data_IF_298818286402
#
_entry.id   IF_298818286402
#
_cell.length_a   1.000
_cell.length_b   1.000
_cell.length_c   1.000
_cell.angle_alpha   90.00
_cell.angle_beta   90.00
_cell.angle_gamma   90.00
#
_symmetry.space_group_name_H-M   'P 1'
#
loop_
_entity.id
_entity.type
_entity.pdbx_description
1 polymer ?
#
# COMPACT_ATOMS: atom_id res chain seq x y z
N UNK A 1 -10.69 16.79 11.22
CA UNK A 1 -10.57 15.68 10.40
C UNK A 1 -10.47 16.03 9.02
N UNK A 2 -9.97 14.88 8.30
CA UNK A 2 -10.46 15.16 6.48
C UNK A 2 -11.78 14.80 6.34
N UNK A 3 -12.51 15.07 6.28
CA UNK A 3 -13.81 14.46 5.49
C UNK A 3 -13.32 13.20 4.62
N UNK A 4 -13.43 12.06 4.71
CA UNK A 4 -13.39 11.19 3.78
C UNK A 4 -14.66 11.17 2.71
N UNK A 5 -14.27 11.25 1.34
CA UNK A 5 -15.05 11.66 0.46
C UNK A 5 -15.51 9.93 -0.17
N UNK A 6 -16.72 9.22 0.55
CA UNK A 6 -16.34 8.02 -0.06
C UNK A 6 -17.45 8.04 -1.16
N UNK A 7 -16.92 7.36 -2.40
CA UNK A 7 -17.30 7.33 -3.87
C UNK A 7 -18.80 6.53 -3.68
N UNK A 8 -19.39 6.78 -4.96
CA UNK A 8 -20.76 5.79 -5.00
C UNK A 8 -20.47 4.81 -5.40
N UNK A 9 -20.79 3.54 -4.74
CA UNK A 9 -20.67 1.93 -4.98
C UNK A 9 -21.92 1.64 -5.61
N UNK A 10 -21.27 0.27 -6.41
CA UNK A 10 -22.73 -0.31 -7.08
C UNK A 10 -23.47 -1.11 -6.27
N UNK A 11 -24.74 -1.27 -6.31
CA UNK A 11 -25.84 -1.58 -5.70
C UNK A 11 -25.37 -3.01 -5.29
N UNK A 12 -25.17 -3.57 -5.64
CA UNK A 12 -24.27 -4.91 -4.74
C UNK A 12 -22.94 -4.92 -3.97
N UNK A 13 -22.50 -3.83 -3.45
CA UNK A 13 -21.54 -3.50 -2.74
C UNK A 13 -22.19 -2.60 -1.65
N UNK A 14 -21.20 -2.97 -0.06
CA UNK A 14 -21.73 -1.97 0.88
C UNK A 14 -20.13 -1.92 1.56
N UNK A 15 -20.47 -0.52 2.32
CA UNK A 15 -19.41 -0.14 3.48
C UNK A 15 -19.96 -0.86 4.47
N UNK A 16 -18.53 -0.89 4.73
CA UNK A 16 -19.01 -1.72 7.28
C UNK A 16 -17.16 -0.98 7.24
N UNK A 17 -17.60 -0.48 8.36
CA UNK A 17 -16.19 0.04 9.32
C UNK A 17 -16.17 -0.38 9.90
N UNK A 18 -14.59 -0.88 10.40
CA UNK A 18 -13.89 -1.39 11.26
C UNK A 18 -13.15 -0.65 12.43
N UNK A 19 -13.59 0.35 12.24
CA UNK A 19 -13.17 1.09 13.23
C UNK A 19 -14.06 2.50 14.18
N UNK A 20 -13.88 2.40 15.06
CA UNK A 20 -14.73 3.49 16.15
C UNK A 20 -14.81 4.78 14.90
N UNK A 21 -15.85 5.37 15.40
CA UNK A 21 -16.30 7.10 14.25
C UNK A 21 -16.29 6.72 12.93
N UNK A 22 -16.27 5.39 12.27
CA UNK A 22 -16.45 4.87 11.08
C UNK A 22 -14.81 5.83 10.49
N UNK A 23 -14.05 5.39 10.70
CA UNK A 23 -13.12 5.57 10.58
C UNK A 23 -12.26 4.95 9.21
N UNK A 24 -12.89 3.47 9.35
CA UNK A 24 -12.06 2.69 8.21
C UNK A 24 -13.10 1.74 7.57
N UNK A 25 -13.77 2.55 6.43
CA UNK A 25 -14.40 1.64 5.75
C UNK A 25 -13.95 0.71 4.84
N UNK A 26 -15.05 -0.71 4.85
CA UNK A 26 -14.47 -1.93 4.20
C UNK A 26 -15.27 -1.91 3.22
N UNK A 27 -15.44 -2.47 2.09
CA UNK A 27 -16.65 -2.62 0.91
C UNK A 27 -16.31 -3.98 0.65
N UNK A 28 -17.71 -4.40 1.54
CA UNK A 28 -17.77 -5.48 0.98
C UNK A 28 -19.21 -5.65 -0.05
N UNK A 29 -19.35 -7.19 -0.08
CA UNK A 29 -20.93 -7.90 -1.07
C UNK A 29 -22.23 -7.23 -0.09
N UNK A 30 -22.99 -6.97 -0.93
CA UNK A 30 -24.41 -6.89 -0.02
C UNK A 30 -24.77 -8.08 0.18
N UNK A 31 -23.92 -9.61 -0.70
CA UNK A 31 -24.77 -10.71 -1.01
C UNK A 31 -24.60 -11.47 0.08
N UNK A 32 -23.72 -11.23 0.93
CA UNK A 32 -22.58 -11.56 2.27
C UNK A 32 -24.07 -12.04 3.21
N UNK A 33 -24.08 -13.18 3.89
CA UNK A 33 -24.84 -13.50 5.27
C UNK A 33 -24.18 -13.21 6.35
N UNK A 34 -24.97 -12.26 7.74
CA UNK A 34 -24.18 -11.57 8.35
C UNK A 34 -23.28 -12.40 9.28
N UNK A 35 -23.10 -13.42 9.49
CA UNK A 35 -22.39 -14.98 9.61
C UNK A 35 -20.62 -14.58 8.67
N UNK A 36 -20.74 -14.17 7.64
CA UNK A 36 -20.03 -13.84 6.51
C UNK A 36 -18.73 -12.64 6.94
N UNK A 37 -19.94 -12.03 6.96
CA UNK A 37 -19.70 -10.57 7.27
C UNK A 37 -19.14 -10.46 8.19
N UNK A 38 -19.59 -11.11 9.45
CA UNK A 38 -18.56 -11.19 10.89
C UNK A 38 -17.39 -11.67 10.91
N UNK A 39 -17.28 -12.72 9.64
CA UNK A 39 -15.78 -13.07 9.59
C UNK A 39 -14.81 -12.30 8.80
N UNK A 40 -15.39 -11.93 7.81
CA UNK A 40 -14.76 -10.36 7.02
C UNK A 40 -14.14 -9.19 8.06
N UNK A 41 -14.99 -9.07 8.89
CA UNK A 41 -14.98 -8.02 9.71
C UNK A 41 -13.56 -8.13 11.01
N UNK A 42 -13.75 -10.16 11.31
CA UNK A 42 -12.53 -10.39 12.17
C UNK A 42 -11.56 -10.70 11.52
N UNK A 43 -11.36 -11.21 10.68
CA UNK A 43 -10.25 -11.83 9.95
C UNK A 43 -9.26 -10.68 8.85
N UNK A 44 -9.43 -9.75 8.63
CA UNK A 44 -8.73 -8.73 8.22
C UNK A 44 -7.69 -8.12 9.39
N UNK A 45 -8.17 -8.05 10.55
CA UNK A 45 -7.06 -7.17 11.16
C UNK A 45 -5.98 -8.19 11.51
N UNK A 46 -6.06 -9.54 11.12
CA UNK A 46 -4.91 -10.68 11.38
C UNK A 46 -4.07 -10.83 10.20
N UNK A 47 -4.33 -10.79 8.97
CA UNK A 47 -4.30 -10.34 7.16
C UNK A 47 -3.88 -9.29 7.51
N UNK A 48 -3.86 -8.33 7.55
CA UNK A 48 -3.65 -7.16 7.19
C UNK A 48 -2.31 -6.76 8.22
N UNK A 49 -1.58 -6.96 8.51
CA UNK A 49 -0.27 -7.48 9.22
C UNK A 49 0.65 -8.37 8.89
N UNK A 50 -0.08 -9.63 8.33
CA UNK A 50 0.58 -10.44 7.42
C UNK A 50 0.66 -10.39 5.81
N UNK A 51 -0.41 -9.63 5.26
CA UNK A 51 0.39 -8.73 4.28
C UNK A 51 0.96 -7.79 4.40
N UNK A 52 1.27 -6.83 4.81
CA UNK A 52 1.99 -5.89 5.08
C UNK A 52 3.71 -6.57 5.43
N UNK A 53 3.74 -7.57 6.53
CA UNK A 53 5.11 -8.22 6.50
C UNK A 53 5.46 -8.85 4.99
N UNK A 54 4.38 -9.68 4.57
CA UNK A 54 5.02 -10.32 3.33
C UNK A 54 5.42 -9.35 2.31
N UNK A 55 4.49 -8.11 2.51
CA UNK A 55 5.03 -6.53 1.52
C UNK A 55 6.21 -6.48 1.85
N UNK A 56 6.65 -6.19 2.96
CA UNK A 56 8.09 -5.73 3.19
C UNK A 56 8.95 -6.52 3.24
N UNK A 57 8.65 -7.64 3.58
CA UNK A 57 10.10 -9.02 3.42
C UNK A 57 10.09 -9.43 1.81
N UNK A 58 9.23 -9.11 0.93
CA UNK A 58 9.41 -9.21 -0.48
C UNK A 58 10.66 -7.89 -1.21
N UNK A 59 10.07 -6.94 -0.40
CA UNK A 59 10.86 -5.59 -1.18
C UNK A 59 12.37 -5.90 -0.17
N UNK A 60 12.11 -6.29 0.76
CA UNK A 60 13.52 -6.23 1.82
C UNK A 60 14.55 -7.50 1.26
N UNK A 61 13.91 -8.73 0.60
CA UNK A 61 14.66 -9.72 0.25
C UNK A 61 15.29 -9.32 -1.20
N UNK A 62 14.48 -8.46 -2.22
CA UNK A 62 14.60 -8.10 -3.11
C UNK A 62 16.29 -6.76 -3.23
N UNK A 63 15.84 -5.98 -1.99
CA UNK A 63 17.13 -5.08 -1.83
C UNK A 63 18.34 -5.87 -1.50
N UNK A 64 17.93 -6.98 -0.54
CA UNK A 64 19.22 -7.38 0.13
C UNK A 64 20.41 -8.25 -1.04
N UNK A 65 19.67 -8.92 -2.17
CA UNK A 65 19.85 -9.47 -3.30
C UNK A 65 20.34 -8.53 -4.11
N UNK A 66 19.88 -7.52 -4.36
CA UNK A 66 20.38 -6.97 -5.90
C UNK A 66 21.68 -5.72 -5.26
N UNK A 67 22.10 -5.79 -4.06
CA UNK A 67 23.36 -4.78 -3.86
C UNK A 67 24.59 -5.14 -4.89
N UNK A 68 24.19 -4.60 -6.08
CA UNK A 68 25.57 -4.57 -7.23
C UNK A 68 25.86 -3.60 -6.83
N UNK A 69 27.53 -3.89 -6.45
CA UNK A 69 28.69 -3.46 -5.90
C UNK A 69 29.11 -2.47 -7.09
N UNK A 70 29.09 -1.38 -7.36
CA UNK A 70 29.79 -0.61 -8.42
C UNK A 70 31.20 -0.62 -8.40
N UNK A 71 32.23 -1.30 -8.89
CA UNK A 71 33.67 -0.94 -8.55
C UNK A 71 33.96 0.42 -9.49
N UNK A 72 35.03 1.18 -8.80
CA UNK A 72 35.45 2.12 -9.44
C UNK A 72 37.03 2.02 -9.28
N UNK A 73 37.51 2.22 -10.74
CA UNK A 73 39.21 2.74 -10.74
C UNK A 73 39.57 3.38 -9.62
N UNK A 74 40.98 2.74 -9.56
CA UNK A 74 42.04 3.37 -8.66
C UNK A 74 41.81 5.14 -9.02
N UNK A 75 41.70 5.97 -8.42
CA UNK A 75 41.99 7.40 -8.58
C UNK A 75 40.57 7.66 -8.65
N UNK A 76 39.60 6.77 -8.93
CA UNK A 76 37.99 8.23 -9.02
C UNK A 76 37.57 8.99 -7.90
N UNK A 77 37.06 9.86 -8.62
CA UNK A 77 36.26 10.99 -7.27
C UNK A 77 35.34 10.86 -7.45
N UNK A 78 33.98 11.07 -6.47
CA UNK A 78 32.70 11.07 -6.26
C UNK A 78 32.72 12.98 -6.99
N UNK A 79 31.53 12.90 -7.77
CA UNK A 79 31.06 14.15 -8.78
C UNK A 79 29.67 14.10 -8.44
N UNK A 80 29.01 15.34 -7.82
CA UNK A 80 27.72 15.50 -8.01
C UNK A 80 27.18 16.75 -9.16
N UNK A 81 26.67 16.39 -9.63
CA UNK A 81 25.93 17.89 -10.58
C UNK A 81 24.22 17.56 -10.02
N UNK A 82 23.93 19.05 -9.61
CA UNK A 82 22.83 19.50 -9.91
C UNK A 82 21.72 18.62 -10.77
N UNK A 83 20.79 18.51 -10.12
CA UNK A 83 19.77 17.77 -11.27
C UNK A 83 19.20 18.74 -11.96
N UNK A 84 19.31 18.89 -13.67
CA UNK A 84 18.35 19.77 -14.19
C UNK A 84 17.30 19.42 -14.80
N UNK A 85 16.19 20.60 -14.56
CA UNK A 85 15.27 20.69 -14.64
C UNK A 85 14.59 20.12 -15.90
N UNK A 86 13.98 19.58 -16.65
CA UNK A 86 13.53 18.90 -18.08
C UNK A 86 12.81 19.62 -18.25
N UNK A 87 12.65 20.81 -19.75
CA UNK A 87 11.11 21.58 -19.48
C UNK A 87 10.45 20.59 -20.83
N UNK A 88 9.16 20.46 -20.63
CA UNK A 88 8.80 19.29 -21.70
C UNK A 88 8.22 20.36 -22.52
N UNK A 89 8.82 20.01 -23.64
CA UNK A 89 8.73 20.51 -24.75
C UNK A 89 6.70 20.91 -25.84
N UNK A 90 6.74 22.22 -25.69
CA UNK A 90 5.15 22.47 -25.99
C UNK A 90 4.29 21.75 -27.02
#
# INVERSE_FOLDING_TARGET
APKVELKLLQSHLKYVYLGENNTLPVIISNKLTRLQKERVVKEPRDRKRVVSQTICNIQSNSFSIYMHKILLEEGSKANFEPQRILNSQK
#
